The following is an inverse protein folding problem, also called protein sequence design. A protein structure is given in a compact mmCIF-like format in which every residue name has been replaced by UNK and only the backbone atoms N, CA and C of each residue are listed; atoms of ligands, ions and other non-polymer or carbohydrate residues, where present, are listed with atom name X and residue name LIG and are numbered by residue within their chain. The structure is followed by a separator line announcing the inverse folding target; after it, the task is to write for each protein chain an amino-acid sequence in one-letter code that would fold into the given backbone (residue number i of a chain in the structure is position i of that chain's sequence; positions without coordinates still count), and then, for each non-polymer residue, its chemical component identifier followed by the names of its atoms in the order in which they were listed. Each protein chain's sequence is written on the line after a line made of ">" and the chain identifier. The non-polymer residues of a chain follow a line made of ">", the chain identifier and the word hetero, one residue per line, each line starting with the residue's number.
data_IF_156497311495
#
_entry.id   IF_156497311495
#
_cell.length_a   1.000
_cell.length_b   1.000
_cell.length_c   1.000
_cell.angle_alpha   90.00
_cell.angle_beta   90.00
_cell.angle_gamma   90.00
#
_symmetry.space_group_name_H-M   'P 1'
#
loop_
_entity.id
_entity.type
_entity.pdbx_description
1 polymer ?
#
# COMPACT_ATOMS: atom_id res chain seq x y z
N UNK A 1 -19.30 4.61 0.19
CA UNK A 1 -18.01 4.80 -0.69
C UNK A 1 -16.89 4.61 -0.25
N UNK A 2 -15.33 3.67 -1.11
CA UNK A 2 -14.38 3.75 -0.30
C UNK A 2 -13.88 5.35 -1.16
N UNK A 3 -12.71 5.21 -0.54
CA UNK A 3 -11.24 6.22 -0.33
C UNK A 3 -10.12 6.27 0.11
N UNK A 4 -9.43 7.09 0.38
CA UNK A 4 -7.92 7.36 1.11
C UNK A 4 -7.86 8.24 1.58
N UNK A 5 -6.83 8.01 3.10
CA UNK A 5 -6.44 9.08 3.88
C UNK A 5 -5.49 8.66 4.00
N UNK A 6 -4.60 10.02 4.35
CA UNK A 6 -3.26 10.30 4.63
C UNK A 6 -3.16 10.80 6.04
N UNK A 7 -2.27 9.98 6.86
CA UNK A 7 -1.85 10.52 8.27
C UNK A 7 -0.45 10.79 8.63
N UNK A 8 0.03 11.30 9.89
CA UNK A 8 1.41 11.43 9.74
C UNK A 8 1.64 10.03 11.09
N UNK A 9 2.72 9.75 11.34
CA UNK A 9 3.66 8.39 11.36
C UNK A 9 3.01 8.25 12.49
N UNK A 10 2.23 9.41 13.67
CA UNK A 10 1.68 8.68 14.84
C UNK A 10 -0.05 8.85 14.66
N UNK A 11 -0.47 8.43 13.40
CA UNK A 11 -1.99 7.73 13.03
C UNK A 11 -2.31 9.66 13.38
N UNK A 12 -1.70 10.59 13.52
CA UNK A 12 -2.44 12.35 13.43
C UNK A 12 -3.49 12.71 11.96
N UNK A 13 -3.84 13.69 11.94
CA UNK A 13 -3.47 14.32 11.08
C UNK A 13 -3.19 15.79 11.08
N UNK A 14 -2.35 15.91 9.99
CA UNK A 14 -1.49 17.61 9.45
C UNK A 14 -2.40 18.96 9.94
N UNK A 15 -3.80 18.89 9.99
CA UNK A 15 -4.56 19.88 10.36
C UNK A 15 -5.87 19.20 11.02
N UNK A 16 -5.80 19.31 11.67
CA UNK A 16 -6.69 18.78 12.79
C UNK A 16 -6.46 18.81 14.38
N UNK A 17 -7.02 18.19 15.22
CA UNK A 17 -7.40 18.42 16.84
C UNK A 17 -6.07 17.69 17.14
N UNK A 18 -5.57 17.17 16.46
CA UNK A 18 -4.55 16.31 17.27
C UNK A 18 -5.10 14.63 17.94
N UNK A 19 -6.39 14.60 16.90
CA UNK A 19 -6.53 13.05 17.58
C UNK A 19 -5.96 12.26 17.02
N UNK A 20 -5.33 11.10 17.63
CA UNK A 20 -4.95 10.04 16.99
C UNK A 20 -5.97 8.68 16.71
N UNK A 21 -5.78 8.69 15.07
CA UNK A 21 -6.92 7.78 14.69
C UNK A 21 -6.40 6.30 14.94
N UNK A 22 -7.43 4.94 14.99
CA UNK A 22 -7.04 3.77 14.59
C UNK A 22 -7.75 3.20 13.69
N UNK A 23 -7.19 2.28 13.26
CA UNK A 23 -7.95 1.09 12.10
C UNK A 23 -8.24 0.47 12.94
N UNK A 24 -9.66 0.25 11.80
CA UNK A 24 -11.05 -0.02 12.19
C UNK A 24 -12.01 0.62 12.88
N UNK A 25 -11.70 1.98 13.65
CA UNK A 25 -12.70 2.56 14.03
C UNK A 25 -13.31 3.35 13.29
N UNK A 26 -14.71 3.87 13.94
CA UNK A 26 -15.94 4.92 12.72
C UNK A 26 -15.27 6.28 13.53
N UNK A 27 -15.25 7.37 12.88
CA UNK A 27 -15.42 8.99 13.40
C UNK A 27 -16.39 9.50 12.74
N UNK A 28 -17.37 10.16 13.44
CA UNK A 28 -18.43 11.07 13.01
C UNK A 28 -18.39 12.56 13.50
N UNK A 29 -18.29 13.13 12.38
CA UNK A 29 -18.46 14.59 13.06
C UNK A 29 -19.96 15.16 12.82
N UNK A 30 -20.19 16.15 14.31
CA UNK A 30 -21.59 16.39 14.53
C UNK A 30 -22.02 18.36 13.78
N UNK A 31 -22.84 18.50 13.10
CA UNK A 31 -23.09 19.63 12.25
C UNK A 31 -23.44 19.43 11.02
N UNK A 32 -23.14 20.19 10.10
CA UNK A 32 -23.26 20.44 8.49
C UNK A 32 -21.69 19.91 8.01
N UNK A 33 -21.55 19.34 7.13
CA UNK A 33 -20.17 19.27 6.54
C UNK A 33 -20.18 20.30 5.25
N UNK A 34 -18.72 20.91 5.62
CA UNK A 34 -18.43 21.95 4.78
C UNK A 34 -16.50 21.59 4.70
N UNK A 35 -15.91 21.75 3.56
CA UNK A 35 -15.07 21.58 2.48
C UNK A 35 -14.09 22.43 3.41
N UNK A 36 -13.15 21.86 3.75
CA UNK A 36 -11.88 22.39 4.82
C UNK A 36 -12.52 23.03 6.30
N UNK A 37 -13.64 22.77 6.57
CA UNK A 37 -14.11 23.79 7.35
C UNK A 37 -14.26 22.52 8.68
N UNK A 38 -15.42 21.51 8.23
CA UNK A 38 -16.31 20.50 9.61
C UNK A 38 -16.24 19.58 8.38
N UNK A 39 -15.73 18.10 8.63
CA UNK A 39 -15.69 16.94 8.73
C UNK A 39 -14.50 16.34 8.05
N UNK A 40 -14.75 14.87 7.70
CA UNK A 40 -13.51 14.08 7.74
C UNK A 40 -13.12 14.09 6.11
N UNK A 41 -11.98 14.73 6.20
CA UNK A 41 -11.16 15.18 4.40
C UNK A 41 -10.82 13.64 4.08
N UNK A 42 -10.84 13.49 2.51
CA UNK A 42 -10.05 12.00 2.03
C UNK A 42 -10.07 12.20 0.64
N UNK A 43 -9.42 11.38 0.07
CA UNK A 43 -9.33 11.93 -1.33
C UNK A 43 -9.93 10.52 -2.07
N UNK A 44 -10.71 10.50 -3.02
CA UNK A 44 -11.16 9.20 -3.75
C UNK A 44 -9.83 8.24 -4.56
N UNK A 45 -8.56 8.85 -5.33
CA UNK A 45 -8.24 8.39 -5.66
C UNK A 45 -6.65 8.36 -4.87
N UNK A 46 -5.72 7.47 -4.73
CA UNK A 46 -4.44 7.57 -3.96
C UNK A 46 -3.72 7.95 -4.10
N UNK A 47 -3.53 8.57 -5.80
CA UNK A 47 -2.51 9.60 -5.96
C UNK A 47 -2.78 10.77 -5.61
N UNK A 48 -4.19 11.10 -5.25
CA UNK A 48 -4.26 12.64 -4.59
C UNK A 48 -3.96 13.10 -3.31
N UNK A 49 -3.61 11.96 -2.60
CA UNK A 49 -3.33 12.33 -1.10
C UNK A 49 -2.11 12.73 -1.20
N UNK A 50 -0.85 12.79 -2.13
CA UNK A 50 0.57 13.43 -2.17
C UNK A 50 0.08 14.61 -2.89
N UNK A 51 -0.33 14.92 -2.75
CA UNK A 51 -0.80 16.67 -3.23
C UNK A 51 -1.34 17.27 -2.18
N UNK A 52 -1.13 16.45 -1.16
CA UNK A 52 -1.76 17.35 0.51
C UNK A 52 -0.57 16.59 1.51
N UNK A 53 0.12 15.89 1.53
CA UNK A 53 0.95 15.22 2.20
C UNK A 53 2.09 14.76 1.77
N UNK A 54 3.48 15.51 2.38
CA UNK A 54 4.95 14.49 1.90
C UNK A 54 4.70 13.69 2.16
N UNK A 55 6.49 12.78 1.65
CA UNK A 55 6.70 11.80 2.69
C UNK A 55 7.41 12.16 3.87
N UNK A 56 7.56 11.21 4.74
CA UNK A 56 6.84 9.85 4.81
C UNK A 56 5.76 10.51 5.31
N UNK A 57 4.45 9.25 5.28
CA UNK A 57 2.97 9.42 5.59
C UNK A 57 2.53 7.78 5.55
N UNK A 58 1.49 7.55 6.55
CA UNK A 58 0.78 6.68 6.44
C UNK A 58 -0.54 6.55 5.69
N UNK A 59 -0.93 5.99 4.46
CA UNK A 59 -2.41 6.05 4.13
C UNK A 59 -2.87 4.79 4.12
N UNK A 60 -4.35 5.05 4.82
CA UNK A 60 -5.25 4.10 4.80
C UNK A 60 -6.27 3.98 3.69
N UNK A 61 -6.71 2.84 3.86
CA UNK A 61 -8.13 2.83 2.82
C UNK A 61 -9.38 3.08 3.32
N UNK A 62 -10.14 4.39 3.34
CA UNK A 62 -11.29 4.24 4.27
C UNK A 62 -12.49 4.03 3.46
N UNK A 63 -13.92 3.40 4.07
CA UNK A 63 -14.86 3.53 4.23
C UNK A 63 -15.78 5.23 4.65
N UNK A 64 -16.47 5.86 4.06
CA UNK A 64 -17.19 6.86 3.67
C UNK A 64 -18.61 6.69 4.09
N UNK A 65 -19.86 7.12 5.03
CA UNK A 65 -20.99 7.16 4.94
C UNK A 65 -21.45 8.20 5.52
N UNK A 66 -23.01 9.04 5.33
CA UNK A 66 -23.44 9.09 5.10
C UNK A 66 -23.26 10.89 4.22
N UNK A 67 -23.31 11.82 4.50
CA UNK A 67 -23.15 13.12 3.13
C UNK A 67 -21.38 13.11 3.17
N UNK A 68 -21.90 13.50 2.02
CA UNK A 68 -20.30 13.72 1.27
C UNK A 68 -20.27 14.67 0.85
N UNK A 69 -19.44 15.75 0.60
CA UNK A 69 -19.53 16.40 -0.65
C UNK A 69 -17.96 16.92 -1.05
N UNK A 70 -17.83 16.98 -2.46
CA UNK A 70 -16.13 16.73 -3.29
C UNK A 70 -16.38 18.02 -4.31
N UNK A 71 -14.77 18.67 -3.82
CA UNK A 71 -14.76 19.97 -4.62
C UNK A 71 -12.83 19.32 -5.49
N UNK A 72 -12.88 19.41 -6.50
CA UNK A 72 -11.60 18.92 -7.30
C UNK A 72 -11.24 17.42 -6.74
N UNK A 73 -10.23 17.08 -6.29
CA UNK A 73 -9.75 15.78 -5.75
C UNK A 73 -9.83 15.93 -4.56
N UNK A 74 -10.63 16.75 -3.61
CA UNK A 74 -10.58 16.18 -2.15
C UNK A 74 -12.06 16.03 -1.69
N UNK A 75 -11.95 15.22 -0.96
CA UNK A 75 -13.74 14.66 -0.69
C UNK A 75 -13.66 15.55 0.71
N UNK A 76 -15.07 15.58 1.68
CA UNK A 76 -15.05 15.79 3.08
C UNK A 76 -16.31 14.84 3.46
N UNK A 77 -16.15 13.70 4.04
CA UNK A 77 -17.18 13.00 4.93
C UNK A 77 -18.07 13.31 6.01
N UNK A 78 -18.90 12.72 6.10
CA UNK A 78 -19.70 13.13 8.01
C UNK A 78 -19.03 11.82 8.53
N UNK A 79 -18.88 10.59 8.35
CA UNK A 79 -18.71 9.65 9.21
C UNK A 79 -17.76 8.57 8.02
N UNK A 80 -16.71 8.31 8.51
CA UNK A 80 -15.15 8.36 8.26
C UNK A 80 -14.94 7.11 9.13
N UNK A 81 -14.77 5.45 7.98
CA UNK A 81 -14.17 4.31 9.17
C UNK A 81 -12.62 4.02 8.22
N UNK A 82 -11.76 4.17 9.16
CA UNK A 82 -10.57 3.72 8.90
C UNK A 82 -10.71 1.62 9.01
N UNK A 83 -10.68 1.35 6.96
CA UNK A 83 -10.59 0.26 7.11
C UNK A 83 -9.13 -0.99 7.84
N UNK A 84 -8.34 -0.42 6.82
CA UNK A 84 -7.03 -0.94 7.09
C UNK A 84 -5.47 0.10 6.53
N UNK A 85 -4.34 -0.02 7.18
CA UNK A 85 -3.26 0.48 6.42
C UNK A 85 -3.05 0.03 5.14
N UNK A 86 -2.51 0.85 3.88
CA UNK A 86 -1.88 0.54 2.91
C UNK A 86 -0.46 -0.05 3.26
N UNK A 87 0.17 -1.24 2.30
CA UNK A 87 1.44 -1.50 2.26
C UNK A 87 2.37 -0.13 1.53
N UNK A 88 3.71 0.07 1.19
CA UNK A 88 4.35 0.98 0.09
C UNK A 88 4.03 -0.17 -1.19
N UNK A 89 3.92 -1.00 -1.46
CA UNK A 89 3.53 -2.12 -2.62
C UNK A 89 2.23 -1.17 -2.87
N UNK A 90 1.22 -1.59 -2.20
CA UNK A 90 0.14 -0.86 -2.17
C UNK A 90 -0.25 0.25 -2.99
N UNK A 91 0.21 0.84 -2.18
CA UNK A 91 0.68 2.46 -2.49
C UNK A 91 1.27 2.04 -4.19
N UNK A 92 2.34 2.06 -4.30
CA UNK A 92 3.02 2.35 -5.45
C UNK A 92 1.97 1.37 -6.50
N UNK A 93 1.57 0.42 -6.36
CA UNK A 93 0.62 -0.51 -7.54
C UNK A 93 -0.67 0.24 -7.64
N UNK A 94 -1.40 1.51 -6.73
CA UNK A 94 -2.63 1.97 -6.80
C UNK A 94 -2.09 3.66 -7.19
N UNK A 95 -1.47 4.06 -6.82
CA UNK A 95 -0.63 5.32 -7.72
C UNK A 95 0.02 4.89 -9.38
N UNK A 96 0.82 3.90 -9.53
CA UNK A 96 0.74 3.03 -10.93
C UNK A 96 -0.12 2.94 -11.92
N UNK A 97 -1.68 2.43 -11.36
CA UNK A 97 -2.74 1.98 -12.00
C UNK A 97 -3.56 2.97 -12.36
N UNK A 98 -3.21 4.44 -12.32
CA UNK A 98 -3.94 5.84 -12.95
C UNK A 98 -3.16 6.02 -14.88
N UNK A 99 -4.29 6.84 -15.45
CA UNK A 99 -3.97 6.55 -16.56
C UNK A 99 -2.81 7.30 -17.03
N UNK A 100 -1.92 7.81 -16.28
CA UNK A 100 -0.64 8.43 -16.53
C UNK A 100 0.57 7.39 -17.44
N UNK A 101 0.03 6.22 -17.43
CA UNK A 101 0.72 5.39 -18.65
C UNK A 101 0.25 4.87 -20.24
N UNK A 102 -1.23 5.76 -20.17
CA UNK A 102 -1.99 5.57 -21.35
C UNK A 102 -2.78 7.16 -22.03
N UNK A 103 -1.49 8.58 -21.52
CA UNK A 103 -1.80 8.93 -22.09
C UNK A 103 -0.75 9.26 -23.27
N UNK A 104 -0.83 9.76 -24.95
CA UNK A 104 -0.60 9.66 -25.96
C UNK A 104 1.11 10.70 -25.72
N UNK A 105 2.27 10.47 -24.93
CA UNK A 105 3.36 10.99 -24.63
C UNK A 105 4.93 10.20 -24.92
N UNK A 106 4.60 9.16 -25.40
CA UNK A 106 5.48 8.05 -25.80
C UNK A 106 5.82 8.39 -27.37
N UNK A 107 5.58 9.19 -27.88
CA UNK A 107 6.00 9.88 -29.62
C UNK A 107 6.78 10.98 -29.87
N UNK A 108 7.50 11.17 -29.57
CA UNK A 108 8.43 12.46 -29.54
C UNK A 108 10.11 12.92 -29.47
N UNK A 109 10.84 12.39 -30.39
CA UNK A 109 12.20 12.66 -30.30
C UNK A 109 12.91 13.87 -29.64
N UNK A 110 12.60 13.74 -28.48
CA UNK A 110 13.23 15.44 -27.76
C UNK A 110 13.43 14.69 -26.29
N UNK A 111 14.33 14.23 -25.70
CA UNK A 111 14.62 13.80 -25.02
C UNK A 111 15.99 14.74 -24.32
N UNK A 112 15.54 16.49 -24.85
CA UNK A 112 16.04 17.20 -23.94
C UNK A 112 15.47 18.23 -23.15
N UNK A 113 15.04 18.07 -21.94
CA UNK A 113 14.42 19.08 -20.94
C UNK A 113 15.33 18.63 -19.66
N UNK A 114 15.87 18.90 -18.93
CA UNK A 114 16.77 19.09 -17.26
C UNK A 114 15.14 19.19 -16.14
N UNK A 115 14.67 18.27 -16.61
CA UNK A 115 13.96 17.95 -14.85
C UNK A 115 13.10 16.22 -14.64
N UNK A 116 14.41 15.73 -15.15
CA UNK A 116 14.18 14.21 -13.86
C UNK A 116 15.36 14.52 -12.63
N UNK A 117 15.40 15.99 -12.36
CA UNK A 117 15.69 15.74 -10.91
C UNK A 117 14.77 15.77 -10.08
N UNK A 118 14.79 14.73 -9.63
CA UNK A 118 13.24 13.57 -8.61
C UNK A 118 14.23 12.36 -8.64
N UNK A 119 15.09 12.24 -8.13
CA UNK A 119 15.57 10.76 -7.17
C UNK A 119 14.62 10.42 -6.72
N UNK A 120 13.80 9.48 -7.62
CA UNK A 120 13.03 8.02 -6.56
C UNK A 120 12.81 6.95 -7.53
N UNK A 121 13.70 6.28 -8.68
CA UNK A 121 13.74 5.22 -9.37
C UNK A 121 14.82 4.71 -9.65
N UNK A 122 16.27 4.99 -8.32
CA UNK A 122 17.27 4.07 -8.74
C UNK A 122 18.13 3.61 -7.48
N UNK A 123 16.86 3.41 -6.46
CA UNK A 123 17.77 2.92 -5.23
C UNK A 123 16.58 1.72 -4.62
N UNK A 124 15.21 1.65 -4.90
CA UNK A 124 14.45 0.85 -4.65
C UNK A 124 14.79 -0.69 -6.04
N UNK A 125 15.14 -0.54 -6.50
CA UNK A 125 14.69 -1.66 -7.44
C UNK A 125 16.24 -2.35 -7.20
N UNK A 126 17.35 -2.43 -6.45
CA UNK A 126 18.32 -3.27 -5.86
C UNK A 126 17.99 -4.00 -4.64
N UNK A 127 17.64 -3.20 -3.80
CA UNK A 127 17.29 -3.47 -2.20
C UNK A 127 15.94 -4.73 -2.50
N UNK A 128 14.52 -4.49 -3.31
CA UNK A 128 13.87 -5.60 -3.27
C UNK A 128 14.20 -6.69 -4.40
N UNK A 129 15.09 -6.39 -5.54
CA UNK A 129 15.75 -7.59 -6.07
C UNK A 129 16.60 -8.64 -5.27
N UNK A 130 17.06 -7.64 -4.24
CA UNK A 130 17.86 -9.13 -3.29
C UNK A 130 16.63 -9.56 -2.28
N UNK A 131 16.03 -8.99 -1.76
CA UNK A 131 14.70 -10.01 -0.77
C UNK A 131 14.03 -10.62 -0.98
N UNK A 132 13.42 -10.35 -2.64
CA UNK A 132 12.84 -11.53 -3.63
C UNK A 132 13.44 -12.64 -4.21
N UNK A 133 14.86 -12.60 -3.83
CA UNK A 133 15.85 -13.40 -4.07
C UNK A 133 15.97 -14.67 -3.16
N UNK A 134 16.31 -13.70 -1.92
CA UNK A 134 16.69 -14.07 -0.45
C UNK A 134 15.55 -15.25 -0.19
N UNK A 135 13.82 -14.23 -0.52
CA UNK A 135 13.20 -15.37 -0.42
C UNK A 135 12.79 -16.59 -0.79
N UNK A 136 13.20 -16.52 -2.31
CA UNK A 136 13.06 -17.69 -3.07
C UNK A 136 14.08 -18.39 -2.99
N UNK A 137 15.24 -18.52 -2.81
CA UNK A 137 16.60 -19.00 -2.46
C UNK A 137 15.87 -20.11 -0.78
N UNK A 138 15.49 -18.75 0.06
CA UNK A 138 14.83 -20.08 1.13
C UNK A 138 13.79 -21.14 0.79
N UNK A 139 12.71 -20.66 -0.03
CA UNK A 139 12.03 -21.41 -0.47
C UNK A 139 12.53 -22.67 -0.88
N UNK A 140 13.10 -22.67 -2.05
CA UNK A 140 13.65 -24.16 -2.23
C UNK A 140 14.83 -24.62 -1.83
N UNK A 141 15.46 -24.14 -0.75
CA UNK A 141 16.38 -24.97 0.12
C UNK A 141 15.66 -25.89 1.45
N UNK A 142 14.48 -25.29 1.67
CA UNK A 142 13.30 -26.20 2.60
C UNK A 142 12.60 -27.24 1.63
N UNK A 143 12.44 -26.96 0.79
CA UNK A 143 11.69 -27.72 -0.32
C UNK A 143 12.25 -29.13 -0.68
N UNK A 144 13.79 -28.48 -1.07
CA UNK A 144 14.90 -29.68 -0.55
C UNK A 144 15.07 -30.52 0.57
N UNK A 145 15.01 -29.86 1.43
CA UNK A 145 14.94 -30.25 2.75
C UNK A 145 14.00 -31.43 3.20
N UNK A 146 12.66 -30.97 3.05
CA UNK A 146 11.56 -31.92 3.13
C UNK A 146 11.47 -33.02 1.97
N UNK A 147 12.07 -32.97 0.68
CA UNK A 147 12.25 -34.26 -0.16
C UNK A 147 13.28 -35.45 0.20
N UNK A 148 14.06 -34.67 0.93
CA UNK A 148 15.39 -35.02 1.24
C UNK A 148 15.08 -36.28 2.58
N UNK A 149 14.34 -35.70 3.45
CA UNK A 149 13.60 -36.20 4.62
C UNK A 149 12.65 -37.25 4.14
N UNK A 150 11.87 -36.89 3.13
CA UNK A 150 10.95 -38.22 2.37
C UNK A 150 11.68 -39.49 1.76
N UNK A 151 12.93 -38.96 1.69
CA UNK A 151 13.68 -40.18 0.93
C UNK A 151 14.17 -41.00 1.53
N UNK A 152 14.54 -40.74 2.96
CA UNK A 152 15.45 -40.89 4.14
C UNK A 152 14.18 -42.35 4.62
N UNK A 153 13.68 -41.27 5.34
CA UNK A 153 11.75 -42.20 5.49
C UNK A 153 11.59 -43.65 5.04
N UNK A 154 11.74 -43.55 3.32
CA UNK A 154 11.19 -44.32 2.37
C UNK A 154 12.56 -45.52 2.32
N UNK A 155 13.86 -45.42 3.08
CA UNK A 155 14.94 -46.28 2.34
C UNK A 155 14.34 -46.83 4.37
N UNK A 156 14.45 -46.03 5.19
CA UNK A 156 14.41 -46.41 6.13
C UNK A 156 13.22 -47.57 6.48
N UNK A 157 11.93 -47.46 5.87
CA UNK A 157 10.38 -48.37 5.68
C UNK A 157 11.15 -49.73 4.80
N UNK A 158 11.89 -49.29 3.83
CA UNK A 158 12.25 -50.47 2.93
C UNK A 158 13.30 -51.48 3.55
N UNK A 159 14.33 -51.17 4.58
CA UNK A 159 15.40 -51.49 5.64
C UNK A 159 14.52 -52.49 6.44
N UNK A 160 13.86 -52.01 6.66
CA UNK A 160 12.64 -52.63 8.19
C UNK A 160 11.98 -53.88 7.19
N UNK A 161 11.60 -53.55 6.51
CA UNK A 161 10.63 -54.75 5.99
C UNK A 161 11.23 -55.73 5.12
N UNK A 162 12.60 -55.40 4.78
CA UNK A 162 13.83 -56.38 4.62
C UNK A 162 14.15 -57.48 5.75
N UNK A 163 14.23 -56.67 6.73
CA UNK A 163 14.43 -57.55 7.95
C UNK A 163 13.91 -58.16 8.70
N UNK A 164 12.38 -58.21 7.95
CA UNK A 164 11.25 -59.02 8.68
C UNK A 164 10.82 -60.03 7.84
N UNK A 165 11.92 -60.38 6.95
CA UNK A 165 11.81 -61.62 5.70
C UNK A 165 13.07 -62.31 5.81
#
# INVERSE_FOLDING_TARGET
>A
MKGYKAFLSDMTTKHGDNTVYEVGKTYTVEGEIKICENGYHFCKKCVDVYDYYDKPCRICEVSVTGAVQTQGNKSVGRRLKILRELTADEISSLCNSGNCNSGDWNSGDWNSGNCNSGNCNSGDCELRRLELRQLQLRRLELRQLQLRQLQLRRLELRQLQLRLL
#
